data_IF_933488462117
#
_entry.id   IF_933488462117
#
_cell.length_a   1.000
_cell.length_b   1.000
_cell.length_c   1.000
_cell.angle_alpha   90.00
_cell.angle_beta   90.00
_cell.angle_gamma   90.00
#
_symmetry.space_group_name_H-M   'P 1'
#
loop_
_entity.id
_entity.type
_entity.pdbx_description
1 polymer ?
#
# COMPACT_ATOMS: atom_id res chain seq x y z
N UNK A 1 9.70 -1.94 9.08
CA UNK A 1 8.86 -2.33 7.92
C UNK A 1 8.17 -1.02 7.23
N UNK A 2 8.08 -1.38 5.90
CA UNK A 2 7.12 0.29 5.28
C UNK A 2 5.81 -0.28 5.29
N UNK A 3 4.82 0.62 5.29
CA UNK A 3 3.18 0.26 5.60
C UNK A 3 2.86 1.07 4.39
N UNK A 4 2.40 0.78 3.35
CA UNK A 4 1.34 1.30 2.40
C UNK A 4 0.43 0.86 1.89
N UNK A 5 -0.49 1.99 2.48
CA UNK A 5 -1.61 2.13 2.80
C UNK A 5 -2.83 3.64 2.18
N UNK A 6 -3.79 3.49 2.10
CA UNK A 6 -4.96 4.84 1.76
C UNK A 6 -5.38 4.99 3.33
N UNK A 7 -5.17 6.51 3.22
CA UNK A 7 -5.97 7.29 4.53
C UNK A 7 -7.86 7.31 3.75
N UNK A 8 -8.37 7.08 4.77
CA UNK A 8 -9.71 6.44 4.83
C UNK A 8 -10.64 7.50 5.59
N UNK A 9 -10.54 8.86 5.10
CA UNK A 9 -10.76 10.30 6.03
C UNK A 9 -10.70 10.59 7.55
N UNK A 10 -9.22 9.90 8.13
CA UNK A 10 -9.25 10.70 9.58
C UNK A 10 -8.08 11.31 9.27
N UNK A 11 -6.64 11.45 8.51
CA UNK A 11 -5.72 12.44 8.53
C UNK A 11 -6.00 13.33 7.41
N UNK A 12 -6.69 13.08 6.02
CA UNK A 12 -6.58 13.89 5.33
C UNK A 12 -7.63 14.11 4.78
N UNK A 13 -7.73 15.30 4.39
CA UNK A 13 -9.93 16.08 3.80
C UNK A 13 -9.67 16.84 2.79
N UNK A 14 -10.59 17.66 2.50
CA UNK A 14 -11.24 18.15 0.89
C UNK A 14 -9.56 19.52 1.50
N UNK A 15 -9.13 19.91 2.50
CA UNK A 15 -8.41 21.38 2.49
C UNK A 15 -7.05 20.97 2.24
N UNK A 16 -6.82 19.39 2.21
CA UNK A 16 -5.49 19.34 1.90
C UNK A 16 -5.25 17.73 1.91
N UNK A 17 -5.38 16.86 0.85
CA UNK A 17 -5.45 15.55 0.21
C UNK A 17 -4.26 15.17 -0.71
N UNK A 18 -2.82 14.74 -0.16
CA UNK A 18 -1.64 14.64 -1.18
C UNK A 18 -1.66 12.72 -1.43
N UNK A 19 -1.25 13.45 -2.55
CA UNK A 19 -1.36 11.94 -3.43
C UNK A 19 -0.48 10.90 -2.57
N UNK A 20 0.61 11.19 -2.42
CA UNK A 20 1.62 10.39 -1.38
C UNK A 20 1.86 11.13 -0.40
N UNK A 21 1.48 10.07 0.85
CA UNK A 21 2.80 11.06 1.71
C UNK A 21 3.23 10.25 2.69
N UNK A 22 4.17 10.72 3.19
CA UNK A 22 5.43 10.02 3.99
C UNK A 22 4.92 10.84 5.65
N UNK A 23 5.27 10.12 7.14
CA UNK A 23 5.36 10.42 7.61
C UNK A 23 6.46 10.44 8.29
N UNK A 24 6.85 11.75 9.02
CA UNK A 24 8.57 11.95 9.55
C UNK A 24 8.31 11.51 11.55
N UNK A 25 7.11 11.67 11.92
CA UNK A 25 7.13 11.50 13.66
C UNK A 25 8.18 10.90 13.94
N UNK A 26 8.56 11.34 15.38
CA UNK A 26 9.07 9.94 16.13
C UNK A 26 8.60 8.58 15.91
N UNK A 27 7.46 8.91 16.07
CA UNK A 27 6.29 7.45 16.62
C UNK A 27 4.98 7.73 16.03
N UNK A 28 4.27 6.86 15.68
CA UNK A 28 2.82 6.94 14.99
C UNK A 28 1.87 5.94 15.99
N UNK A 29 0.56 6.56 16.12
CA UNK A 29 -0.05 6.09 17.10
C UNK A 29 -1.12 5.79 16.43
N UNK A 30 -2.31 4.71 16.55
CA UNK A 30 -4.06 4.14 16.34
C UNK A 30 -4.38 3.93 17.22
N UNK A 31 -6.06 3.67 17.66
CA UNK A 31 -6.66 2.94 18.07
C UNK A 31 -8.11 1.84 17.40
N UNK A 32 -8.29 1.02 17.30
CA UNK A 32 -9.20 0.22 16.28
C UNK A 32 -9.58 -0.58 17.46
N UNK A 33 -10.85 -0.36 17.65
CA UNK A 33 -11.72 -0.94 18.63
C UNK A 33 -11.25 -1.05 19.85
N UNK A 34 -10.88 -2.33 21.04
CA UNK A 34 -9.98 -1.89 22.37
C UNK A 34 -8.78 -1.64 21.82
N UNK A 35 -8.25 -1.90 20.98
CA UNK A 35 -6.93 -2.50 20.60
C UNK A 35 -6.26 -0.98 20.21
N UNK A 36 -4.61 -0.38 21.15
CA UNK A 36 -4.11 0.29 20.79
C UNK A 36 -2.60 -0.18 20.17
N UNK A 37 -2.78 0.81 19.55
CA UNK A 37 -1.03 0.58 18.24
C UNK A 37 -0.38 2.04 18.58
N UNK A 38 1.03 1.61 18.96
CA UNK A 38 2.25 2.49 19.32
C UNK A 38 3.62 1.42 18.34
N UNK A 39 4.26 2.40 17.77
CA UNK A 39 5.07 2.14 16.96
C UNK A 39 6.22 2.84 16.58
N UNK A 40 7.55 2.79 16.90
CA UNK A 40 8.41 4.03 16.75
C UNK A 40 8.44 4.03 15.20
N UNK A 41 8.57 5.17 14.58
CA UNK A 41 8.45 5.23 13.12
C UNK A 41 10.26 5.30 12.49
N UNK A 42 9.81 4.90 11.29
CA UNK A 42 11.47 4.94 10.36
C UNK A 42 11.86 6.06 10.03
N UNK A 43 11.60 7.43 10.45
CA UNK A 43 11.29 8.99 10.03
C UNK A 43 13.01 8.66 9.09
N UNK A 44 14.48 8.56 9.28
CA UNK A 44 15.16 8.70 8.42
C UNK A 44 15.02 8.03 7.26
N UNK A 45 14.88 6.81 7.04
CA UNK A 45 14.33 6.00 6.14
C UNK A 45 13.04 6.49 4.72
N UNK A 46 12.06 7.48 5.64
CA UNK A 46 11.36 8.08 5.01
C UNK A 46 11.99 9.25 4.55
N UNK A 47 12.98 10.38 5.02
CA UNK A 47 13.89 11.01 4.86
C UNK A 47 14.40 11.15 3.59
N UNK A 48 14.82 9.60 3.75
CA UNK A 48 15.88 9.21 2.32
C UNK A 48 15.26 8.51 1.15
N UNK A 49 13.69 8.50 1.03
CA UNK A 49 12.97 8.63 0.40
C UNK A 49 12.27 9.59 -0.41
N UNK A 50 12.46 10.54 0.77
CA UNK A 50 11.82 12.13 -0.12
C UNK A 50 12.99 12.38 -0.85
N UNK A 51 13.90 12.50 0.16
CA UNK A 51 15.10 12.74 -0.74
C UNK A 51 15.46 11.89 -2.42
N UNK A 52 15.10 11.39 -2.61
CA UNK A 52 15.25 9.83 -3.75
C UNK A 52 14.43 10.49 -4.66
N UNK A 53 12.84 10.63 -3.62
CA UNK A 53 11.93 11.49 -4.52
C UNK A 53 11.97 12.54 -5.37
N UNK A 54 12.65 13.61 -4.64
CA UNK A 54 12.92 14.92 -5.24
C UNK A 54 13.87 14.79 -6.56
N UNK A 55 14.91 13.69 -5.99
CA UNK A 55 15.88 13.58 -7.05
C UNK A 55 15.15 13.04 -8.44
N UNK A 56 14.18 12.67 -8.22
CA UNK A 56 13.76 11.64 -9.20
C UNK A 56 12.42 11.74 -10.24
N UNK A 57 11.80 13.19 -9.96
CA UNK A 57 10.78 13.52 -10.26
C UNK A 57 9.27 13.24 -9.80
N UNK A 58 9.09 12.72 -8.01
CA UNK A 58 8.47 12.15 -7.55
C UNK A 58 8.25 12.79 -6.20
N UNK A 59 6.93 13.76 -6.35
CA UNK A 59 6.96 14.88 -5.03
C UNK A 59 6.10 14.25 -4.00
N UNK A 60 6.76 14.11 -3.14
CA UNK A 60 5.99 13.63 -2.05
C UNK A 60 5.61 14.37 -1.20
N UNK A 61 4.56 14.20 -0.24
CA UNK A 61 3.84 14.93 0.81
C UNK A 61 4.80 15.12 1.91
N UNK A 62 4.78 15.55 2.94
CA UNK A 62 5.50 14.86 4.22
C UNK A 62 4.72 15.61 6.00
N UNK A 63 4.85 15.60 6.98
CA UNK A 63 4.25 15.45 8.35
C UNK A 63 4.43 15.13 9.30
N UNK A 64 4.31 15.34 10.43
CA UNK A 64 4.57 14.49 11.32
C UNK A 64 3.37 13.80 12.29
N UNK A 65 2.09 14.47 12.12
CA UNK A 65 0.93 13.79 13.43
C UNK A 65 -0.28 13.46 12.25
N UNK A 66 0.30 12.53 11.99
CA UNK A 66 -1.25 11.19 11.31
C UNK A 66 -1.35 10.11 12.39
N UNK A 67 -2.59 9.57 12.15
CA UNK A 67 -3.27 8.77 13.29
C UNK A 67 -2.76 7.08 12.54
N UNK A 68 -2.60 6.46 12.70
CA UNK A 68 -2.60 5.00 11.98
C UNK A 68 -4.15 4.41 12.00
N UNK A 69 -4.98 4.03 11.15
CA UNK A 69 -6.41 3.90 10.74
C UNK A 69 -6.27 2.25 10.80
N UNK A 70 -7.55 1.52 10.90
CA UNK A 70 -7.79 0.57 10.29
C UNK A 70 -6.77 -0.27 9.15
N UNK A 71 -6.95 0.89 8.00
CA UNK A 71 -6.23 0.37 7.04
C UNK A 71 -4.60 -0.37 7.37
N UNK A 72 -3.98 0.12 8.15
CA UNK A 72 -2.60 0.48 8.39
C UNK A 72 -2.64 -1.36 9.82
N UNK A 73 -3.95 -0.84 11.19
CA UNK A 73 -3.91 -1.37 12.23
C UNK A 73 -4.03 -3.06 12.52
N UNK A 74 -4.92 -3.08 11.14
CA UNK A 74 -6.00 -4.35 10.89
C UNK A 74 -5.19 -5.62 10.42
N UNK A 75 -4.23 -5.34 9.42
CA UNK A 75 -3.18 -6.05 8.90
C UNK A 75 -1.85 -6.18 10.05
N UNK A 76 -1.73 -5.05 11.10
CA UNK A 76 0.07 -5.26 11.56
C UNK A 76 -1.02 -5.87 12.53
N UNK A 77 -1.61 -5.50 13.18
CA UNK A 77 -2.38 -6.60 14.09
C UNK A 77 -1.98 -7.92 13.95
N UNK A 78 -2.18 -8.84 12.70
CA UNK A 78 -2.09 -9.71 12.68
C UNK A 78 -0.71 -10.26 12.45
N UNK A 79 0.70 -9.26 11.64
CA UNK A 79 2.08 -9.30 10.92
C UNK A 79 2.95 -9.03 11.94
N UNK A 80 2.57 -8.06 12.87
CA UNK A 80 3.67 -7.64 13.62
C UNK A 80 2.43 -6.77 14.98
N UNK A 81 2.07 -7.97 15.87
CA UNK A 81 1.32 -7.90 16.75
C UNK A 81 2.00 -7.17 18.23
N UNK A 82 3.30 -6.97 18.29
CA UNK A 82 4.42 -6.45 19.03
C UNK A 82 5.22 -5.79 18.33
N UNK A 83 5.53 -4.83 18.82
CA UNK A 83 6.23 -3.24 17.78
C UNK A 83 7.49 -3.55 18.25
N UNK A 84 7.85 -4.48 17.96
CA UNK A 84 9.40 -5.19 17.93
C UNK A 84 10.47 -4.04 17.18
N UNK A 85 10.01 -3.96 15.46
CA UNK A 85 10.35 -3.10 14.68
C UNK A 85 10.16 -2.04 14.21
N UNK A 86 10.78 -0.62 14.13
CA UNK A 86 9.87 0.56 13.62
C UNK A 86 9.17 0.35 12.42
N UNK A 87 8.38 0.79 12.26
CA UNK A 87 7.69 1.42 10.99
C UNK A 87 7.37 2.38 10.24
N UNK A 88 7.11 2.31 9.13
CA UNK A 88 6.79 3.75 7.96
C UNK A 88 6.17 3.76 7.33
N UNK A 89 5.08 4.51 7.45
CA UNK A 89 3.88 4.60 7.11
C UNK A 89 4.16 5.20 5.69
N UNK A 90 3.32 4.44 4.97
CA UNK A 90 3.32 5.61 3.21
C UNK A 90 1.63 5.79 3.33
N UNK A 91 1.76 7.01 2.39
CA UNK A 91 0.23 7.10 2.55
C UNK A 91 -0.02 7.17 0.70
N UNK A 92 -0.92 6.23 0.13
CA UNK A 92 -1.63 6.68 -1.53
C UNK A 92 -2.85 7.05 -1.24
N UNK A 93 -2.79 8.50 -2.01
CA UNK A 93 -4.90 8.66 -2.09
C UNK A 93 -5.24 7.77 -3.39
N UNK A 94 -6.33 7.04 -2.93
CA UNK A 94 -6.98 6.42 -3.58
C UNK A 94 -8.47 6.53 -3.97
N UNK A 95 -8.80 7.55 -3.22
CA UNK A 95 -10.43 7.95 -3.06
C UNK A 95 -10.82 9.15 -3.33
N UNK A 96 -10.04 10.22 -3.01
CA UNK A 96 -10.05 11.76 -3.94
C UNK A 96 -9.47 11.80 -5.15
N UNK A 97 -10.36 12.05 -6.33
CA UNK A 97 -10.01 12.76 -7.11
C UNK A 97 -9.26 14.18 -7.32
N UNK A 98 -7.77 13.64 -8.14
CA UNK A 98 -7.14 12.91 -8.86
C UNK A 98 -6.48 11.81 -7.82
N UNK A 99 -6.81 10.89 -8.31
CA UNK A 99 -5.60 9.73 -7.99
C UNK A 99 -4.79 9.15 -8.99
N UNK A 100 -3.58 9.11 -8.23
CA UNK A 100 -2.43 8.58 -9.21
C UNK A 100 -2.74 7.50 -9.76
N UNK A 101 -1.73 7.29 -10.91
CA UNK A 101 -2.10 6.09 -12.06
C UNK A 101 -1.59 4.92 -11.46
N UNK A 102 -2.10 3.81 -11.86
CA UNK A 102 -1.07 2.57 -11.43
C UNK A 102 0.57 2.63 -11.72
N UNK A 103 0.89 3.25 -13.27
CA UNK A 103 1.85 3.42 -13.06
C UNK A 103 3.06 4.21 -12.62
N UNK A 104 2.46 5.39 -11.71
CA UNK A 104 2.85 6.53 -10.94
C UNK A 104 3.25 5.45 -9.59
N UNK A 105 2.14 4.84 -9.06
CA UNK A 105 2.18 4.13 -7.89
C UNK A 105 3.34 3.11 -7.94
N UNK A 106 3.72 2.19 -9.41
CA UNK A 106 4.52 1.41 -9.34
C UNK A 106 6.04 2.08 -9.47
N UNK A 107 6.12 3.28 -10.21
CA UNK A 107 7.25 4.05 -10.04
C UNK A 107 7.59 4.12 -8.95
N UNK A 108 6.86 4.48 -7.35
CA UNK A 108 7.19 4.67 -5.94
C UNK A 108 7.49 3.75 -5.57
N UNK A 109 7.24 2.97 -5.96
CA UNK A 109 7.85 1.17 -5.66
C UNK A 109 9.47 0.93 -6.40
N UNK A 110 9.61 0.94 -7.66
CA UNK A 110 11.01 1.06 -7.98
C UNK A 110 12.02 2.03 -7.48
N UNK A 111 11.20 3.24 -6.97
CA UNK A 111 11.93 4.04 -6.07
C UNK A 111 12.53 4.31 -4.90
N UNK A 112 11.01 3.22 -3.97
CA UNK A 112 11.83 2.71 -2.74
C UNK A 112 12.26 0.86 -2.87
N UNK A 113 12.58 0.74 -3.70
CA UNK A 113 13.53 -0.57 -4.01
C UNK A 113 14.71 -0.04 -3.88
N UNK A 114 15.07 0.91 -5.03
CA UNK A 114 16.20 1.39 -4.97
C UNK A 114 17.05 2.12 -3.41
N UNK A 115 16.25 2.21 -2.63
CA UNK A 115 16.27 3.26 -1.65
C UNK A 115 16.73 2.00 -0.12
N UNK A 116 15.44 0.49 -0.43
CA UNK A 116 16.22 -0.39 -0.08
C UNK A 116 16.89 -0.74 0.10
N UNK A 117 17.87 -0.83 -1.04
CA UNK A 117 18.36 -2.45 -1.49
C UNK A 117 19.75 -1.29 -1.14
N UNK A 118 19.86 -0.20 -1.02
CA UNK A 118 21.06 1.05 -0.14
C UNK A 118 21.45 0.55 1.05
N UNK A 119 20.70 0.12 1.58
CA UNK A 119 20.35 0.23 3.21
C UNK A 119 21.47 -0.73 3.71
N UNK A 120 21.42 -0.74 4.85
CA UNK A 120 22.21 -1.86 5.84
C UNK A 120 21.26 -2.92 6.60
N UNK A 121 19.90 -2.15 6.38
CA UNK A 121 18.75 -3.09 7.17
C UNK A 121 18.21 -3.39 6.44
N UNK A 122 17.29 -4.44 6.87
CA UNK A 122 16.26 -6.27 6.36
C UNK A 122 15.47 -4.78 6.08
N UNK A 123 14.74 -4.24 4.90
CA UNK A 123 13.31 -3.56 4.73
C UNK A 123 12.47 -4.38 4.18
N UNK A 124 11.45 -5.03 4.76
CA UNK A 124 9.95 -5.48 4.54
C UNK A 124 8.91 -4.51 4.65
N UNK A 125 8.06 -4.37 3.29
CA UNK A 125 6.79 -3.76 2.66
C UNK A 125 5.89 -4.55 2.86
N UNK A 126 5.11 -3.81 3.30
CA UNK A 126 3.44 -4.49 3.36
C UNK A 126 2.43 -3.30 2.45
N UNK A 127 1.63 -3.39 1.50
CA UNK A 127 0.61 -3.14 1.04
C UNK A 127 -0.83 -3.49 1.59
N UNK A 128 -1.62 -2.74 1.70
CA UNK A 128 -2.82 -3.28 2.38
C UNK A 128 -4.28 -2.76 1.39
N UNK A 129 -5.21 -3.41 1.89
CA UNK A 129 -6.80 -2.86 0.75
C UNK A 129 -7.24 -3.62 -0.08
N UNK A 130 -7.68 -3.53 -1.24
CA UNK A 130 -8.52 -4.41 -1.49
C UNK A 130 -8.91 -5.58 -1.51
N UNK A 131 -9.48 -6.74 -2.08
CA UNK A 131 -9.45 -6.44 -3.72
C UNK A 131 -10.67 -5.79 -4.13
N UNK A 132 -11.15 -6.22 -5.18
CA UNK A 132 -12.75 -6.02 -5.45
C UNK A 132 -13.78 -5.81 -4.72
N UNK A 133 -14.21 -4.09 -4.35
CA UNK A 133 -14.90 -4.27 -3.23
C UNK A 133 -15.93 -3.07 -3.71
N UNK A 134 -16.83 -2.62 -3.18
CA UNK A 134 -17.81 -1.01 -3.75
C UNK A 134 -18.38 -0.38 -2.60
N UNK A 135 -16.86 0.54 -1.46
CA UNK A 135 -17.62 0.99 -0.38
C UNK A 135 -18.66 2.60 -0.63
N UNK A 136 -19.37 2.68 -0.21
CA UNK A 136 -20.11 4.26 -0.52
C UNK A 136 -21.02 3.96 -1.80
N UNK A 137 -20.70 3.04 -3.00
CA UNK A 137 -21.63 2.70 -3.96
C UNK A 137 -22.73 2.03 -4.25
N UNK A 138 -23.84 2.50 -4.80
CA UNK A 138 -24.94 1.17 -5.24
C UNK A 138 -24.35 -0.22 -5.46
N UNK A 139 -23.34 -0.36 -6.21
CA UNK A 139 -22.78 -1.53 -6.05
C UNK A 139 -21.84 -2.42 -4.64
N UNK A 140 -22.01 -1.75 -3.33
CA UNK A 140 -22.03 -2.13 -2.57
C UNK A 140 -22.63 -4.03 -2.23
N UNK A 141 -21.37 -4.77 -1.98
CA UNK A 141 -21.59 -6.41 -0.83
C UNK A 141 -21.27 -7.06 -3.10
N UNK A 142 -21.39 -6.59 -3.93
CA UNK A 142 -20.57 -6.99 -4.89
C UNK A 142 -18.95 -7.26 -5.14
N UNK A 143 -18.79 -8.54 -5.42
CA UNK A 143 -17.50 -9.13 -5.66
C UNK A 143 -17.35 -9.44 -7.09
N UNK A 144 -16.23 -9.00 -7.85
CA UNK A 144 -15.50 -9.03 -8.66
C UNK A 144 -14.34 -10.21 -8.40
N UNK A 145 -15.03 -11.75 -8.67
CA UNK A 145 -14.12 -12.79 -8.66
C UNK A 145 -12.91 -13.28 -9.63
N UNK A 146 -13.69 -12.73 -10.77
CA UNK A 146 -12.77 -12.86 -11.97
C UNK A 146 -11.73 -11.71 -11.96
N UNK A 147 -12.11 -10.87 -11.41
CA UNK A 147 -10.67 -9.67 -12.22
C UNK A 147 -10.19 -10.01 -10.74
N UNK A 148 -10.12 -10.22 -9.46
CA UNK A 148 -9.37 -10.84 -8.44
C UNK A 148 -8.34 -11.95 -9.14
N UNK A 149 -9.21 -12.58 -9.48
CA UNK A 149 -7.86 -13.72 -9.87
C UNK A 149 -7.32 -13.74 -10.96
N UNK A 150 -7.38 -12.61 -11.75
CA UNK A 150 -6.94 -12.43 -13.24
C UNK A 150 -5.75 -11.56 -12.46
N UNK A 151 -5.85 -10.74 -11.38
CA UNK A 151 -5.32 -10.11 -10.79
C UNK A 151 -3.82 -10.81 -10.28
N UNK A 152 -4.53 -11.32 -9.10
CA UNK A 152 -3.58 -12.37 -8.53
C UNK A 152 -2.94 -13.65 -9.22
N UNK A 153 -2.89 -14.16 -10.46
CA UNK A 153 -2.84 -14.79 -11.47
C UNK A 153 -1.10 -14.57 -12.27
N UNK A 154 -1.38 -12.94 -12.46
CA UNK A 154 -0.60 -12.35 -12.88
C UNK A 154 0.62 -11.91 -12.04
N UNK A 155 0.34 -11.59 -11.07
CA UNK A 155 1.66 -11.74 -9.75
C UNK A 155 2.07 -13.35 -9.02
N UNK A 156 0.98 -14.37 -9.60
CA UNK A 156 1.54 -15.70 -9.24
C UNK A 156 2.73 -16.09 -10.46
N UNK A 157 2.47 -15.42 -11.67
CA UNK A 157 2.98 -15.92 -12.83
C UNK A 157 4.44 -14.70 -12.82
N UNK A 158 4.57 -14.07 -11.89
CA UNK A 158 5.37 -12.91 -12.36
C UNK A 158 5.44 -11.54 -13.34
N UNK A 159 4.48 -11.51 -13.68
CA UNK A 159 3.84 -10.43 -14.56
C UNK A 159 2.86 -9.74 -14.15
N UNK A 160 3.36 -8.87 -12.79
CA UNK A 160 2.76 -7.79 -12.19
C UNK A 160 2.87 -6.57 -12.96
N UNK A 161 4.29 -6.20 -13.42
CA UNK A 161 4.68 -4.90 -14.12
C UNK A 161 3.59 -4.80 -14.88
N UNK A 162 3.30 -5.92 -16.01
CA UNK A 162 2.21 -5.42 -16.53
C UNK A 162 0.86 -4.76 -15.86
N UNK A 163 0.79 -4.75 -14.96
CA UNK A 163 -0.50 -3.82 -14.20
C UNK A 163 0.00 -2.28 -14.67
N UNK A 164 0.91 -2.25 -14.34
CA UNK A 164 1.70 -0.62 -14.42
C UNK A 164 1.09 -0.49 -15.85
N UNK A 165 0.63 -0.84 -16.82
CA UNK A 165 -0.40 -0.71 -18.22
C UNK A 165 -1.63 -0.49 -18.04
N UNK A 166 -2.16 -0.25 -16.50
CA UNK A 166 -3.53 -0.52 -16.70
C UNK A 166 -3.44 0.52 -16.31
N UNK A 167 -5.33 0.84 -16.85
CA UNK A 167 -5.87 2.19 -16.74
C UNK A 167 -6.42 2.29 -15.34
N UNK A 168 -6.63 3.71 -14.71
CA UNK A 168 -7.55 3.66 -13.19
C UNK A 168 -9.11 2.99 -13.54
N UNK A 169 -9.62 3.21 -14.99
CA UNK A 169 -11.09 2.59 -15.11
C UNK A 169 -11.14 1.40 -14.56
N UNK A 170 -9.69 0.56 -15.59
CA UNK A 170 -10.05 -0.76 -15.64
C UNK A 170 -9.97 -1.36 -14.03
N UNK A 171 -8.98 -0.64 -13.00
CA UNK A 171 -8.93 -1.03 -11.75
C UNK A 171 -10.63 -0.66 -10.90
N UNK A 172 -11.42 0.45 -11.34
CA UNK A 172 -12.30 0.72 -10.69
C UNK A 172 -13.85 0.07 -11.44
N UNK A 173 -13.59 -0.56 -12.34
CA UNK A 173 -14.44 -1.12 -12.99
C UNK A 173 -15.14 -2.72 -12.07
N UNK A 174 -13.67 -3.29 -11.15
CA UNK A 174 -13.98 -4.13 -9.90
C UNK A 174 -14.11 -3.17 -8.93
N UNK A 175 -14.09 -1.62 -8.61
CA UNK A 175 -14.06 -1.05 -7.68
C UNK A 175 -12.82 -0.82 -6.73
N UNK A 176 -11.67 -1.80 -7.19
CA UNK A 176 -10.27 -2.14 -6.51
C UNK A 176 -9.46 -0.87 -6.67
N UNK A 177 -10.24 0.56 -6.26
CA UNK A 177 -9.29 1.51 -6.33
C UNK A 177 -7.83 1.57 -4.99
N UNK A 178 -8.03 0.86 -3.83
CA UNK A 178 -7.26 0.04 -3.12
C UNK A 178 -5.76 -0.50 -3.75
N UNK A 179 -5.77 -1.31 -4.89
CA UNK A 179 -5.02 -1.91 -5.42
C UNK A 179 -3.89 -0.78 -5.93
N UNK A 180 -4.06 0.05 -6.02
CA UNK A 180 -2.62 1.25 -6.15
C UNK A 180 -2.11 1.26 -4.87
N UNK A 181 -2.07 1.05 -3.77
CA UNK A 181 -1.46 0.35 -2.77
C UNK A 181 -0.34 -0.62 -2.94
N UNK A 182 -1.12 -1.83 -3.41
CA UNK A 182 -0.68 -3.04 -4.32
C UNK A 182 0.83 -2.89 -5.35
N UNK A 183 -0.08 -1.81 -6.30
CA UNK A 183 1.02 -1.23 -7.17
C UNK A 183 2.58 -0.75 -6.92
N UNK A 184 3.04 -0.14 -5.74
CA UNK A 184 3.52 0.18 -4.99
C UNK A 184 4.60 -1.48 -4.53
N UNK A 185 4.30 -2.22 -4.45
CA UNK A 185 4.96 -3.65 -3.92
C UNK A 185 5.56 -3.95 -5.18
N UNK A 186 4.21 -4.16 -5.50
CA UNK A 186 4.68 -4.52 -7.28
C UNK A 186 5.85 -3.67 -7.90
N UNK A 187 6.00 -2.57 -7.81
CA UNK A 187 7.10 -2.04 -8.21
C UNK A 187 8.12 -2.31 -7.57
N UNK A 188 8.40 -2.44 -6.18
CA UNK A 188 9.35 -2.94 -5.07
C UNK A 188 9.91 -4.40 -6.32
N UNK A 189 8.99 -5.19 -5.91
CA UNK A 189 9.72 -6.90 -6.76
C UNK A 189 9.84 -6.62 -8.19
N UNK A 190 9.11 -6.15 -8.72
CA UNK A 190 9.60 -6.10 -10.22
C UNK A 190 8.80 -7.90 -10.86
N UNK A 191 9.67 -8.07 -11.53
CA UNK A 191 9.01 -9.71 -12.41
C UNK A 191 9.35 -10.89 -11.25
N UNK A 192 9.63 -10.35 -10.06
CA UNK A 192 9.53 -11.98 -8.99
C UNK A 192 8.24 -12.42 -8.75
N UNK A 193 8.19 -13.77 -8.92
CA UNK A 193 6.57 -14.80 -8.86
C UNK A 193 6.22 -14.61 -7.32
N UNK A 194 5.18 -14.34 -7.17
CA UNK A 194 4.49 -14.60 -6.18
C UNK A 194 5.48 -15.99 -5.74
N UNK A 195 5.83 -15.68 -3.99
CA UNK A 195 5.86 -16.73 -3.28
C UNK A 195 4.79 -17.82 -2.78
N UNK A 196 3.28 -17.12 -2.39
CA UNK A 196 2.47 -17.66 -2.09
C UNK A 196 1.06 -16.36 -2.48
N UNK A 197 0.06 -16.95 -2.52
CA UNK A 197 -0.78 -16.36 -3.33
C UNK A 197 -2.23 -17.44 -2.52
N UNK A 198 -3.20 -16.30 -1.46
CA UNK A 198 -4.07 -16.87 -1.44
C UNK A 198 -5.66 -15.88 -1.73
N UNK A 199 -6.52 -16.20 -1.90
CA UNK A 199 -8.12 -15.71 -2.51
C UNK A 199 -9.16 -15.75 -1.52
N UNK A 200 -9.83 -15.57 -0.46
CA UNK A 200 -11.09 -16.03 -0.19
C UNK A 200 -11.66 -14.61 0.15
N UNK A 201 -12.90 -14.52 -0.72
CA UNK A 201 -14.11 -13.23 -0.61
C UNK A 201 -14.76 -13.86 0.75
N UNK A 202 -14.91 -12.40 1.26
CA UNK A 202 -15.82 -12.87 2.11
C UNK A 202 -17.58 -12.87 1.95
N UNK A 203 -17.56 -12.71 0.65
CA UNK A 203 -18.96 -13.18 0.13
C UNK A 203 -20.53 -11.90 0.73
N UNK A 204 -19.83 -11.10 1.38
CA UNK A 204 -20.46 -10.11 1.63
C UNK A 204 -20.38 -8.80 1.52
N UNK A 205 -18.75 -8.20 1.21
CA UNK A 205 -18.07 -7.01 0.80
C UNK A 205 -16.88 -6.84 -0.25
N UNK A 206 -15.97 -7.53 0.19
CA UNK A 206 -14.57 -7.10 -0.48
C UNK A 206 -14.15 -9.12 -0.70
N UNK A 207 -13.25 -9.37 -1.83
CA UNK A 207 -12.51 -10.22 -2.28
C UNK A 207 -11.36 -10.02 -1.38
N UNK A 208 -10.84 -10.91 -0.62
CA UNK A 208 -9.81 -10.58 0.25
C UNK A 208 -8.92 -11.68 -0.65
N UNK A 209 -7.79 -10.94 -0.74
CA UNK A 209 -6.19 -11.74 -1.28
C UNK A 209 -5.11 -11.18 -0.71
N UNK A 210 -4.35 -12.38 -0.29
CA UNK A 210 -3.15 -12.02 0.14
C UNK A 210 -1.66 -12.84 -0.80
N UNK A 211 -0.71 -11.91 -0.82
CA UNK A 211 0.27 -12.44 -1.55
C UNK A 211 1.43 -12.12 -1.00
N UNK A 212 2.41 -13.00 -0.90
CA UNK A 212 4.00 -12.65 -0.30
C UNK A 212 5.26 -12.64 -1.00
N UNK A 213 6.28 -12.17 -1.53
CA UNK A 213 7.12 -12.21 -2.30
C UNK A 213 8.58 -12.33 -1.04
N UNK A 214 9.22 -13.74 -1.45
CA UNK A 214 10.89 -13.59 -0.71
C UNK A 214 11.53 -13.12 -1.90
N UNK A 215 12.51 -11.94 -2.00
CA UNK A 215 13.31 -11.58 -2.59
C UNK A 215 14.53 -12.38 -2.07
N UNK A 216 15.39 -12.54 -2.49
CA UNK A 216 16.80 -13.33 -2.36
C UNK A 216 17.56 -11.65 -2.97
N UNK A 217 18.51 -11.66 -1.86
CA UNK A 217 19.60 -10.75 -2.52
C UNK A 217 20.26 -11.01 -3.40
N UNK A 218 20.35 -9.92 -4.54
CA UNK A 218 20.85 -10.41 -5.38
C UNK A 218 22.93 -10.02 -5.04
#
# INVERSE_FOLDING_TARGET
LIVVANDQFVNFFFNNIPTFFITLADEVRGQFTRHRFRYRNHKELGRTILKAGMEKGIDFSFGEHVELQHTQVVPLYFVLPEPKIPILPIYVNTWAEPIPTPRRCYQVGELIREVAQRSQERVAILATGGLSHFPGSPRIGEIDSQFDHRLLELLREGKGRSLAGYSLEQLLQAGDSEFLNWMVVIGCVGDARASSNFYMPDHVATGWGFVSWKLTQA
#
